data_IF_994355383418
#
_entry.id   IF_994355383418
#
_cell.length_a   1.000
_cell.length_b   1.000
_cell.length_c   1.000
_cell.angle_alpha   90.00
_cell.angle_beta   90.00
_cell.angle_gamma   90.00
#
_symmetry.space_group_name_H-M   'P 1'
#
loop_
_entity.id
_entity.type
_entity.pdbx_description
1 polymer ?
#
# COMPACT_ATOMS: atom_id res chain seq x y z
N UNK A 1 6.80 18.69 -10.09
CA UNK A 1 7.17 17.91 -10.83
C UNK A 1 5.94 17.12 -11.95
N UNK A 2 5.13 16.77 -11.83
CA UNK A 2 4.13 16.27 -12.46
C UNK A 2 4.05 17.01 -13.81
N UNK A 3 2.91 18.42 -13.58
CA UNK A 3 3.14 19.53 -14.30
C UNK A 3 4.37 19.34 -15.48
N UNK A 4 5.47 20.03 -14.85
CA UNK A 4 6.50 20.24 -15.57
C UNK A 4 7.20 18.67 -16.55
N UNK A 5 6.83 17.59 -16.41
CA UNK A 5 6.89 16.51 -17.54
C UNK A 5 6.11 16.84 -18.59
N UNK A 6 4.40 16.76 -18.12
CA UNK A 6 3.39 16.82 -19.32
C UNK A 6 3.72 18.04 -20.28
N UNK A 7 4.44 18.97 -19.25
CA UNK A 7 4.67 19.91 -20.23
C UNK A 7 5.40 19.69 -21.59
N UNK A 8 6.89 19.38 -20.79
CA UNK A 8 7.90 18.94 -21.61
C UNK A 8 7.71 17.86 -22.91
N UNK A 9 7.27 16.88 -22.21
CA UNK A 9 6.52 15.61 -23.43
C UNK A 9 5.43 16.06 -24.33
N UNK A 10 4.64 17.12 -24.00
CA UNK A 10 3.60 17.07 -24.72
C UNK A 10 2.41 16.62 -24.06
N UNK A 11 1.63 17.46 -23.57
CA UNK A 11 -0.05 17.26 -22.85
C UNK A 11 -0.58 15.66 -24.07
N UNK A 12 -0.92 16.12 -24.93
CA UNK A 12 -1.48 15.06 -26.22
C UNK A 12 -0.35 13.96 -26.64
N UNK A 13 0.70 13.71 -25.73
CA UNK A 13 1.44 12.31 -25.85
C UNK A 13 1.06 11.69 -24.50
N UNK A 14 0.13 12.03 -23.19
CA UNK A 14 0.00 11.75 -22.32
C UNK A 14 -1.32 11.14 -21.99
N UNK A 15 -1.55 10.00 -21.77
CA UNK A 15 -2.70 9.41 -21.58
C UNK A 15 -3.42 9.42 -19.96
N UNK A 16 -2.89 9.54 -19.16
CA UNK A 16 -2.57 9.02 -17.50
C UNK A 16 -1.45 8.69 -17.36
N UNK A 17 -1.81 9.59 -15.77
CA UNK A 17 -0.93 9.36 -14.28
C UNK A 17 -1.70 8.34 -13.56
N UNK A 18 -0.28 7.29 -13.40
CA UNK A 18 -1.06 6.24 -12.22
C UNK A 18 -0.58 6.70 -10.94
N UNK A 19 -0.56 6.08 -9.62
CA UNK A 19 -0.23 6.28 -8.87
C UNK A 19 -1.42 5.59 -7.40
N UNK A 20 -0.36 4.88 -6.28
CA UNK A 20 -0.87 4.11 -5.67
C UNK A 20 -1.30 5.60 -4.39
N UNK A 21 -2.22 5.33 -3.87
CA UNK A 21 -2.98 6.51 -2.65
C UNK A 21 -1.86 6.39 -1.38
N UNK A 22 -1.71 4.99 -1.00
CA UNK A 22 -0.67 5.29 -0.05
C UNK A 22 0.27 3.83 -0.83
N UNK A 23 1.39 3.93 -0.38
CA UNK A 23 2.46 3.27 -1.15
C UNK A 23 2.31 1.62 -0.87
N UNK A 24 2.02 0.64 -0.86
CA UNK A 24 2.20 -1.10 -0.59
C UNK A 24 2.89 -1.98 -0.44
N UNK A 25 3.61 -2.25 -1.26
CA UNK A 25 4.60 -2.74 -1.61
C UNK A 25 5.84 -2.71 -1.87
N UNK A 26 6.11 -1.23 -2.54
CA UNK A 26 7.40 -0.70 -2.71
C UNK A 26 8.05 0.01 -1.39
N UNK A 27 7.08 0.86 -0.70
CA UNK A 27 7.38 1.61 0.12
C UNK A 27 6.57 1.52 1.65
N UNK A 28 5.88 0.24 1.75
CA UNK A 28 4.93 -0.16 2.93
C UNK A 28 4.62 1.08 4.18
N UNK A 29 3.35 1.47 3.59
CA UNK A 29 2.04 2.82 4.81
C UNK A 29 2.95 3.87 4.32
N UNK A 30 3.70 4.28 3.25
CA UNK A 30 4.37 5.68 3.20
C UNK A 30 2.94 6.73 2.34
N UNK A 31 2.69 7.61 3.26
CA UNK A 31 1.06 8.53 2.39
C UNK A 31 1.68 9.23 2.25
N UNK A 32 1.52 9.99 0.93
CA UNK A 32 1.85 11.48 0.53
C UNK A 32 1.32 12.54 1.25
N UNK A 33 1.45 13.66 1.15
CA UNK A 33 1.25 14.93 1.79
C UNK A 33 -0.50 14.97 1.65
N UNK A 34 -0.96 15.51 2.32
CA UNK A 34 -2.45 16.04 2.16
C UNK A 34 -2.97 16.48 0.93
N UNK A 35 -2.28 17.75 0.46
CA UNK A 35 -2.31 18.47 -0.69
C UNK A 35 -2.04 17.87 -2.20
N UNK A 36 -1.61 16.43 -1.71
CA UNK A 36 -0.58 15.78 -2.94
C UNK A 36 -1.88 15.33 -4.11
N UNK A 37 -2.76 14.62 -4.12
CA UNK A 37 -4.08 14.38 -4.25
C UNK A 37 -4.78 15.06 -5.05
N UNK A 38 -5.03 16.30 -4.32
CA UNK A 38 -6.00 17.58 -5.09
C UNK A 38 -5.16 18.21 -6.10
N UNK A 39 -4.03 18.16 -5.49
CA UNK A 39 -3.24 19.00 -6.75
C UNK A 39 -2.90 17.84 -8.27
N UNK A 40 -2.39 16.77 -8.05
CA UNK A 40 -2.91 15.53 -9.40
C UNK A 40 -4.18 16.10 -9.92
N UNK A 41 -5.13 15.62 -8.97
CA UNK A 41 -6.56 16.07 -9.62
C UNK A 41 -6.22 17.48 -10.67
N UNK A 42 -6.56 18.31 -10.13
CA UNK A 42 -6.00 19.59 -10.93
C UNK A 42 -4.82 19.72 -11.76
N UNK A 43 -4.23 19.61 -11.63
CA UNK A 43 -2.74 19.08 -13.03
C UNK A 43 -3.76 18.41 -14.17
N UNK A 44 -4.23 16.95 -13.68
CA UNK A 44 -4.95 15.80 -14.69
C UNK A 44 -5.99 16.61 -15.67
N UNK A 45 -6.80 17.43 -14.79
CA UNK A 45 -7.88 17.87 -15.41
C UNK A 45 -7.66 19.13 -15.73
N UNK A 46 -6.55 19.98 -15.73
CA UNK A 46 -5.94 21.30 -16.84
C UNK A 46 -5.60 20.58 -17.99
N UNK A 47 -4.55 19.65 -18.02
CA UNK A 47 -4.30 19.25 -19.09
C UNK A 47 -4.90 18.02 -20.03
N UNK A 48 -5.96 17.22 -19.76
CA UNK A 48 -6.97 16.46 -20.14
C UNK A 48 -6.05 14.84 -20.20
N UNK A 49 -5.74 14.22 -19.32
CA UNK A 49 -4.90 13.49 -18.72
C UNK A 49 -6.23 12.76 -17.79
N UNK A 50 -5.98 11.53 -17.61
CA UNK A 50 -6.67 10.44 -16.89
C UNK A 50 -6.08 10.31 -15.25
N UNK A 51 -6.57 10.42 -14.49
CA UNK A 51 -6.13 10.07 -13.35
C UNK A 51 -6.34 8.24 -12.82
N UNK A 52 -5.16 7.92 -13.02
CA UNK A 52 -5.43 6.25 -12.42
C UNK A 52 -4.86 5.76 -11.17
N UNK A 53 -6.24 4.97 -10.13
CA UNK A 53 -5.88 4.73 -8.99
C UNK A 53 -5.19 3.65 -8.81
N UNK A 54 -4.03 3.04 -8.39
CA UNK A 54 -3.56 1.79 -8.28
C UNK A 54 -4.03 1.44 -6.73
N UNK A 55 -5.47 0.82 -6.42
CA UNK A 55 -6.24 0.31 -5.42
C UNK A 55 -5.60 -1.33 -4.70
N UNK A 56 -5.04 -1.92 -5.28
CA UNK A 56 -4.66 -3.31 -5.46
C UNK A 56 -3.83 -3.79 -4.27
N UNK A 57 -3.66 -2.98 -3.65
CA UNK A 57 -3.19 -2.81 -2.32
C UNK A 57 -4.00 -2.38 -1.09
N UNK A 58 -4.58 -1.02 -1.50
CA UNK A 58 -4.77 -0.55 -0.27
C UNK A 58 -6.59 -0.19 -0.49
N UNK A 59 -6.96 -1.10 -1.42
CA UNK A 59 -8.13 -0.80 -1.54
C UNK A 59 -9.18 -1.84 -0.75
N UNK A 60 -10.85 -2.39 -0.92
CA UNK A 60 -10.89 -3.15 0.00
C UNK A 60 -10.95 -2.78 1.79
N UNK A 61 -10.63 -1.68 2.30
CA UNK A 61 -10.71 -1.80 3.50
C UNK A 61 -9.15 -1.55 4.12
N UNK A 62 -7.97 -1.81 3.40
CA UNK A 62 -6.89 -2.27 3.52
C UNK A 62 -6.39 -0.72 4.75
N UNK A 63 -6.77 0.31 4.09
CA UNK A 63 -6.62 1.56 5.00
C UNK A 63 -7.46 2.15 5.94
N UNK A 64 -8.64 1.29 6.23
CA UNK A 64 -9.59 2.35 6.92
C UNK A 64 -10.60 2.46 6.24
N UNK A 65 -10.60 2.60 4.33
CA UNK A 65 -11.70 3.05 3.96
C UNK A 65 -11.98 1.60 3.14
N UNK A 66 -13.34 2.47 2.00
CA UNK A 66 -13.46 0.99 1.09
C UNK A 66 -12.45 1.41 0.28
N UNK A 67 -11.84 2.24 -0.15
CA UNK A 67 -10.74 2.95 -1.34
C UNK A 67 -9.36 3.72 -0.27
N UNK A 68 -8.48 3.97 -0.28
CA UNK A 68 -7.58 4.58 0.09
C UNK A 68 -7.68 6.16 -0.08
N UNK A 69 -7.46 6.23 -1.80
CA UNK A 69 -7.99 7.56 -2.18
C UNK A 69 -9.03 8.18 -1.70
N UNK A 70 -9.73 7.71 -1.01
CA UNK A 70 -10.95 8.52 -0.39
C UNK A 70 -10.37 9.37 1.21
N UNK A 71 -8.90 8.79 1.44
CA UNK A 71 -8.26 9.85 2.51
C UNK A 71 -8.45 11.45 1.85
N UNK A 72 -8.59 11.72 0.68
CA UNK A 72 -8.14 13.00 -0.22
C UNK A 72 -9.24 13.21 -0.45
N UNK A 73 -10.25 13.93 0.36
CA UNK A 73 -11.87 14.17 0.15
C UNK A 73 -12.21 15.05 -1.42
N UNK A 74 -12.64 14.90 -1.83
CA UNK A 74 -13.40 15.14 -3.12
C UNK A 74 -12.68 14.83 -4.52
N UNK A 75 -11.75 14.33 -4.33
CA UNK A 75 -10.49 13.56 -5.30
C UNK A 75 -11.02 12.34 -6.11
N UNK A 76 -11.85 12.78 -7.06
CA UNK A 76 -12.65 11.52 -7.77
C UNK A 76 -11.46 11.13 -9.18
N UNK A 77 -11.29 9.38 -8.66
CA UNK A 77 -9.97 9.27 -10.06
C UNK A 77 -11.51 9.27 -11.01
N UNK A 78 -10.39 8.50 -12.42
CA UNK A 78 -11.01 8.28 -13.69
C UNK A 78 -10.98 6.91 -13.56
N UNK A 79 -10.14 6.20 -13.08
CA UNK A 79 -9.93 4.72 -13.21
C UNK A 79 -9.19 3.77 -11.92
N UNK A 80 -9.92 3.21 -11.51
CA UNK A 80 -9.47 2.35 -10.11
C UNK A 80 -9.04 1.01 -10.55
N UNK A 81 -7.73 0.66 -10.60
CA UNK A 81 -7.63 -0.76 -10.63
C UNK A 81 -7.57 -1.52 -9.20
N UNK A 82 -8.72 -2.58 -9.30
CA UNK A 82 -8.20 -3.32 -7.86
C UNK A 82 -7.80 -4.52 -8.13
N UNK A 83 -7.95 -5.43 -7.16
CA UNK A 83 -7.15 -6.56 -6.94
C UNK A 83 -6.79 -7.04 -5.48
N UNK A 84 -6.38 -7.99 -5.19
CA UNK A 84 -6.06 -8.71 -3.76
C UNK A 84 -7.20 -8.97 -2.42
N UNK A 85 -7.54 -8.13 -1.65
CA UNK A 85 -8.08 -7.65 -1.10
C UNK A 85 -9.68 -7.65 -1.38
N UNK A 86 -10.09 -7.97 -2.51
CA UNK A 86 -11.05 -7.90 -3.46
C UNK A 86 -11.69 -9.79 -3.47
N UNK A 87 -11.28 -10.26 -3.31
CA UNK A 87 -10.86 -11.64 -2.79
C UNK A 87 -10.21 -12.38 -1.80
N UNK A 88 -10.04 -11.66 -0.83
CA UNK A 88 -8.54 -12.23 0.01
C UNK A 88 -7.95 -13.04 -0.03
N UNK A 89 -7.73 -13.20 -1.08
CA UNK A 89 -6.84 -14.30 -1.67
C UNK A 89 -7.65 -15.63 -2.13
N UNK A 90 -8.77 -15.56 -1.65
CA UNK A 90 -9.36 -17.33 -1.70
C UNK A 90 -9.36 -17.50 -3.91
N UNK A 91 -9.22 -16.78 -4.14
CA UNK A 91 -9.14 -16.94 -6.27
C UNK A 91 -8.56 -15.46 -6.69
N UNK A 92 -8.17 -15.44 -7.47
CA UNK A 92 -7.43 -15.10 -8.67
C UNK A 92 -8.12 -14.14 -9.14
N UNK A 93 -8.34 -12.62 -8.90
CA UNK A 93 -9.38 -11.44 -9.78
C UNK A 93 -9.02 -10.18 -9.32
N UNK A 94 -8.93 -10.05 -10.15
CA UNK A 94 -9.13 -8.24 -10.29
C UNK A 94 -10.21 -7.39 -11.22
N UNK A 95 -10.15 -6.46 -10.97
CA UNK A 95 -11.10 -5.45 -11.51
C UNK A 95 -10.94 -4.40 -12.09
N UNK A 96 -11.27 -3.13 -13.08
CA UNK A 96 -11.01 -2.26 -13.75
C UNK A 96 -11.93 -1.49 -13.39
N UNK A 97 -12.23 -0.33 -12.51
CA UNK A 97 -13.94 0.60 -12.26
C UNK A 97 -13.70 1.51 -12.89
N UNK A 98 -14.13 2.06 -13.98
CA UNK A 98 -13.92 3.26 -14.67
C UNK A 98 -15.44 3.51 -14.67
N UNK A 99 -15.09 5.55 -15.01
CA UNK A 99 -16.13 6.40 -15.04
C UNK A 99 -16.68 6.33 -16.52
N UNK A 100 -18.49 6.98 -16.36
CA UNK A 100 -19.26 6.46 -17.24
C UNK A 100 -18.84 6.93 -18.42
N UNK A 101 -18.02 8.21 -18.51
CA UNK A 101 -17.65 9.18 -19.75
C UNK A 101 -16.43 7.92 -20.49
N UNK A 102 -15.70 7.27 -19.80
CA UNK A 102 -14.77 6.36 -20.40
C UNK A 102 -15.40 5.24 -20.78
N UNK A 103 -16.47 4.30 -20.34
CA UNK A 103 -16.89 3.70 -20.91
C UNK A 103 -17.87 4.06 -22.01
N UNK A 104 -18.28 4.97 -22.17
CA UNK A 104 -19.41 5.75 -23.08
C UNK A 104 -18.59 6.06 -24.27
N UNK A 105 -16.86 6.56 -24.27
CA UNK A 105 -16.35 6.93 -25.18
C UNK A 105 -15.84 5.83 -26.01
N UNK A 106 -15.72 5.04 -25.12
CA UNK A 106 -15.56 3.16 -25.64
C UNK A 106 -16.71 2.72 -27.23
N UNK A 107 -17.88 2.82 -26.04
CA UNK A 107 -19.45 2.16 -26.53
C UNK A 107 -19.55 3.15 -27.78
N UNK A 108 -19.67 4.01 -27.45
CA UNK A 108 -20.47 5.17 -28.67
C UNK A 108 -19.30 5.63 -30.08
N UNK A 109 -18.15 5.17 -29.70
CA UNK A 109 -16.75 5.27 -30.81
C UNK A 109 -16.50 4.31 -31.36
N UNK A 110 -15.54 3.64 -30.33
CA UNK A 110 -14.99 2.18 -30.92
C UNK A 110 -16.04 1.25 -31.13
N UNK A 111 -16.80 1.08 -29.95
CA UNK A 111 -17.74 -0.13 -29.89
C UNK A 111 -17.25 -1.04 -29.81
N UNK A 112 -15.95 -1.65 -29.57
CA UNK A 112 -15.08 -2.67 -29.12
C UNK A 112 -13.94 -2.44 -28.07
N UNK A 113 -14.39 -2.96 -27.37
CA UNK A 113 -13.12 -2.98 -25.78
C UNK A 113 -12.49 -4.03 -26.15
N UNK A 114 -11.06 -3.94 -26.50
CA UNK A 114 -10.01 -5.10 -27.54
C UNK A 114 -9.28 -4.94 -26.22
N UNK A 115 -9.51 -5.77 -24.97
CA UNK A 115 -8.82 -5.86 -23.70
C UNK A 115 -9.66 -6.95 -22.98
N UNK A 116 -9.06 -8.61 -22.84
CA UNK A 116 -9.89 -9.10 -21.75
C UNK A 116 -9.02 -10.42 -21.73
N UNK A 117 -9.43 -10.94 -21.15
CA UNK A 117 -8.76 -11.82 -20.59
C UNK A 117 -9.36 -13.73 -20.45
N UNK A 118 -8.83 -14.95 -20.96
CA UNK A 118 -9.60 -15.85 -21.00
C UNK A 118 -10.78 -16.43 -20.06
N UNK A 119 -10.14 -15.77 -18.89
CA UNK A 119 -10.65 -16.36 -17.46
C UNK A 119 -11.61 -15.30 -16.71
N UNK A 120 -11.56 -14.01 -17.86
CA UNK A 120 -12.37 -12.88 -16.87
C UNK A 120 -13.71 -13.09 -16.94
N UNK A 121 -14.26 -12.30 -16.01
CA UNK A 121 -15.88 -13.01 -15.75
C UNK A 121 -16.35 -14.51 -15.05
N UNK A 122 -15.34 -14.91 -14.75
CA UNK A 122 -15.10 -16.80 -14.30
C UNK A 122 -16.28 -15.87 -13.36
N UNK A 123 -17.43 -17.24 -13.44
CA UNK A 123 -18.34 -17.13 -12.32
C UNK A 123 -17.91 -17.50 -10.81
N UNK A 124 -16.97 -18.66 -10.63
CA UNK A 124 -16.51 -18.84 -9.69
C UNK A 124 -15.88 -17.86 -8.47
N UNK A 125 -15.00 -17.02 -9.59
CA UNK A 125 -14.09 -16.08 -9.15
C UNK A 125 -15.01 -14.45 -8.29
N UNK A 126 -16.14 -14.53 -9.44
CA UNK A 126 -17.10 -13.67 -9.16
C UNK A 126 -18.00 -13.48 -7.63
N UNK A 127 -18.62 -14.87 -7.40
CA UNK A 127 -19.04 -15.63 -6.59
C UNK A 127 -18.41 -15.65 -5.16
N UNK A 128 -16.66 -15.97 -5.33
CA UNK A 128 -15.76 -15.82 -4.01
C UNK A 128 -16.01 -14.37 -3.71
N UNK A 129 -15.50 -13.65 -4.85
CA UNK A 129 -15.21 -11.89 -4.52
C UNK A 129 -16.57 -11.76 -3.77
N UNK A 130 -17.60 -11.82 -4.45
CA UNK A 130 -18.42 -11.31 -3.72
C UNK A 130 -18.85 -11.59 -2.46
N UNK A 131 -18.91 -13.04 -2.06
CA UNK A 131 -19.13 -13.52 -0.30
C UNK A 131 -17.87 -13.07 0.25
N UNK A 132 -16.61 -12.63 -0.15
CA UNK A 132 -15.71 -12.10 0.68
C UNK A 132 -16.27 -10.83 0.96
N UNK A 133 -16.78 -9.49 0.13
CA UNK A 133 -16.81 -8.63 0.40
C UNK A 133 -18.56 -8.05 1.07
N UNK A 134 -19.21 -9.37 0.76
CA UNK A 134 -20.27 -9.22 1.88
C UNK A 134 -19.74 -9.69 3.38
N UNK A 135 -18.71 -10.64 3.45
CA UNK A 135 -18.25 -10.96 4.84
C UNK A 135 -17.48 -9.81 5.23
N UNK A 136 -16.50 -8.69 4.52
CA UNK A 136 -16.26 -7.65 5.20
C UNK A 136 -17.34 -6.74 5.82
N UNK A 137 -18.49 -6.42 4.93
CA UNK A 137 -19.59 -6.32 5.02
C UNK A 137 -20.35 -6.44 6.69
N UNK A 138 -20.67 -7.46 6.57
CA UNK A 138 -21.66 -8.53 7.74
C UNK A 138 -21.10 -8.40 9.00
N UNK A 139 -19.31 -8.12 9.27
CA UNK A 139 -18.66 -8.04 9.98
C UNK A 139 -17.71 -6.65 10.52
N UNK A 140 -18.23 -5.65 9.85
CA UNK A 140 -17.74 -4.27 9.55
C UNK A 140 -16.06 -4.55 10.04
N UNK A 141 -15.53 -5.03 9.29
CA UNK A 141 -14.22 -5.02 9.36
C UNK A 141 -13.32 -4.17 8.82
N UNK A 142 -13.92 -3.09 7.81
CA UNK A 142 -12.89 -1.92 7.46
C UNK A 142 -12.97 -1.21 8.82
N UNK A 143 -14.05 -0.87 9.79
CA UNK A 143 -13.99 -0.01 11.03
C UNK A 143 -12.78 -0.85 11.50
N UNK A 144 -12.97 -2.54 11.89
CA UNK A 144 -11.93 -3.36 12.55
C UNK A 144 -10.48 -2.85 11.90
N UNK A 145 -10.77 -2.66 10.94
CA UNK A 145 -9.02 -2.22 10.31
C UNK A 145 -8.62 -0.60 10.62
N UNK A 146 -9.63 -0.31 10.88
CA UNK A 146 -8.83 1.63 11.16
C UNK A 146 -8.54 1.30 12.75
N UNK A 147 -9.34 0.99 13.65
CA UNK A 147 -9.35 0.81 15.18
C UNK A 147 -7.62 0.11 15.19
N UNK A 148 -8.09 -1.12 14.78
CA UNK A 148 -6.76 -1.80 15.21
C UNK A 148 -5.32 -1.53 14.52
N UNK A 149 -5.41 -0.70 13.27
CA UNK A 149 -4.41 -0.42 12.80
C UNK A 149 -3.84 1.09 13.71
N UNK A 150 -5.03 2.05 14.19
CA UNK A 150 -4.20 3.11 14.63
C UNK A 150 -3.51 2.58 16.16
N UNK A 151 -4.00 1.38 16.43
CA UNK A 151 -3.73 0.54 17.99
C UNK A 151 -1.69 0.40 17.54
N UNK A 152 -2.30 -0.80 16.41
CA UNK A 152 -1.42 -1.24 15.70
C UNK A 152 0.66 0.42 15.68
N UNK A 153 -0.19 1.56 15.03
CA UNK A 153 0.60 2.42 14.59
C UNK A 153 1.08 3.11 16.03
N UNK A 154 0.39 2.99 16.78
CA UNK A 154 0.58 3.95 17.82
C UNK A 154 1.83 3.09 19.01
N UNK A 155 1.63 1.64 18.68
CA UNK A 155 2.23 1.07 19.87
C UNK A 155 3.90 1.00 18.26
N UNK A 156 3.64 0.85 17.66
CA UNK A 156 5.06 0.97 16.66
C UNK A 156 5.85 2.52 16.75
N UNK A 157 5.08 3.15 17.33
CA UNK A 157 5.78 4.54 18.01
C UNK A 157 7.32 4.38 18.64
N UNK A 158 7.42 3.20 19.38
CA UNK A 158 8.32 2.76 20.25
C UNK A 158 9.30 2.40 19.42
N UNK A 159 9.69 1.80 18.19
CA UNK A 159 10.36 1.30 17.67
C UNK A 159 11.08 2.75 17.33
N UNK A 160 10.75 3.62 17.36
CA UNK A 160 11.68 5.32 16.66
C UNK A 160 12.84 5.65 17.71
N UNK A 161 12.40 4.13 18.73
CA UNK A 161 13.93 4.68 20.04
C UNK A 161 15.26 3.51 19.46
N UNK A 162 14.79 2.68 18.78
CA UNK A 162 15.87 1.84 18.10
C UNK A 162 16.90 2.66 17.49
N UNK A 163 18.19 2.04 17.59
CA UNK A 163 18.97 2.51 16.86
C UNK A 163 19.11 2.49 15.52
N UNK A 164 18.73 1.72 15.11
CA UNK A 164 18.90 0.78 13.71
C UNK A 164 17.01 1.67 12.50
N UNK A 165 16.47 2.10 13.34
CA UNK A 165 15.43 2.45 12.66
C UNK A 165 15.21 4.35 12.40
N UNK A 166 15.22 4.25 10.81
CA UNK A 166 15.35 5.69 10.64
C UNK A 166 13.78 6.28 10.62
N UNK A 167 12.86 5.18 9.91
CA UNK A 167 11.34 5.52 9.73
C UNK A 167 10.09 4.62 9.96
N UNK A 168 9.19 4.84 10.60
CA UNK A 168 8.34 4.22 10.89
C UNK A 168 7.43 4.90 10.16
N UNK A 169 6.49 4.24 9.15
CA UNK A 169 5.44 4.40 8.11
C UNK A 169 4.36 3.67 8.61
N UNK A 170 3.05 4.82 7.92
CA UNK A 170 1.83 3.59 7.91
C UNK A 170 0.77 4.66 8.87
N UNK A 171 -0.39 4.92 10.01
CA UNK A 171 -1.29 5.21 10.21
C UNK A 171 -2.54 5.32 9.49
N UNK A 172 -2.53 5.11 8.86
CA UNK A 172 -4.07 4.57 7.90
C UNK A 172 -4.27 2.75 8.02
N UNK A 173 -5.49 2.49 8.70
CA UNK A 173 -5.45 0.97 8.88
C UNK A 173 -4.29 0.10 9.14
N UNK A 174 -4.33 -0.95 8.32
CA UNK A 174 -3.60 -2.25 9.01
C UNK A 174 -2.56 -2.03 7.87
N UNK A 175 -1.95 -1.18 7.49
CA UNK A 175 -0.83 -1.06 6.84
C UNK A 175 0.64 -0.25 6.81
N UNK A 176 1.51 -0.92 7.16
CA UNK A 176 2.76 -0.30 8.25
C UNK A 176 3.72 -0.84 7.09
N UNK A 177 5.23 0.24 7.76
CA UNK A 177 6.57 0.03 7.34
C UNK A 177 7.28 0.37 8.47
N UNK A 178 8.45 -0.37 8.67
CA UNK A 178 9.75 -0.15 9.16
C UNK A 178 11.00 0.13 8.42
N UNK A 179 11.43 1.10 8.09
CA UNK A 179 13.10 1.40 7.30
C UNK A 179 13.96 1.45 8.35
N UNK A 180 15.19 0.58 7.82
CA UNK A 180 16.32 1.00 8.39
C UNK A 180 17.34 1.40 7.96
N UNK A 181 18.28 2.70 8.77
CA UNK A 181 19.68 3.00 8.60
C UNK A 181 20.49 2.39 9.61
N UNK A 182 21.84 2.71 9.44
CA UNK A 182 22.81 3.14 9.85
C UNK A 182 23.34 4.18 10.44
N UNK A 183 22.36 5.50 10.06
CA UNK A 183 22.38 6.74 10.43
C UNK A 183 21.56 7.99 10.66
N UNK A 184 20.45 7.66 11.55
CA UNK A 184 19.24 8.18 11.58
C UNK A 184 19.26 9.82 11.29
N UNK A 185 20.42 10.92 11.88
CA UNK A 185 20.68 12.11 11.01
C UNK A 185 20.14 12.08 9.79
N UNK A 186 21.83 11.38 9.15
CA UNK A 186 21.64 11.59 7.79
C UNK A 186 20.82 10.14 7.03
N UNK A 187 20.40 10.14 7.33
CA UNK A 187 19.53 8.89 6.91
C UNK A 187 20.03 7.46 6.06
N UNK A 188 21.25 7.59 6.65
CA UNK A 188 22.16 6.60 5.80
C UNK A 188 21.65 5.41 5.88
N UNK A 189 21.70 4.25 4.96
CA UNK A 189 21.25 3.11 4.66
C UNK A 189 22.31 2.02 4.81
N UNK A 190 21.47 1.13 5.16
CA UNK A 190 22.82 0.04 5.14
C UNK A 190 23.44 -0.32 3.61
N UNK A 191 24.52 -0.97 3.97
CA UNK A 191 25.09 -1.93 2.78
C UNK A 191 23.72 -3.09 2.25
N UNK A 192 23.32 -3.36 1.59
CA UNK A 192 22.14 -4.21 0.91
C UNK A 192 23.26 -5.86 1.27
N UNK A 193 24.27 -5.74 1.16
CA UNK A 193 24.66 -7.33 1.43
C UNK A 193 24.44 -7.49 3.11
N UNK A 194 24.24 -6.73 3.87
CA UNK A 194 24.63 -7.11 5.01
C UNK A 194 22.65 -7.50 5.45
N UNK A 195 21.48 -7.59 4.45
CA UNK A 195 20.40 -7.97 4.51
C UNK A 195 19.44 -7.78 5.96
N UNK A 196 19.81 -6.58 6.63
CA UNK A 196 19.14 -6.25 7.82
C UNK A 196 17.17 -6.18 8.20
N UNK A 197 16.50 -6.58 6.87
CA UNK A 197 15.65 -6.49 6.60
C UNK A 197 15.10 -8.26 6.83
N UNK A 198 15.82 -8.51 6.15
CA UNK A 198 15.61 -10.04 6.10
C UNK A 198 16.15 -11.04 7.68
N UNK A 199 17.42 -10.10 8.01
CA UNK A 199 17.24 -10.74 9.55
C UNK A 199 15.84 -10.13 10.33
N UNK A 200 15.54 -9.19 10.62
CA UNK A 200 14.27 -9.15 11.17
C UNK A 200 13.42 -10.21 10.89
N UNK A 201 12.84 -9.75 9.37
CA UNK A 201 12.07 -10.72 8.96
C UNK A 201 12.24 -12.54 9.37
N UNK A 202 13.12 -12.68 9.15
CA UNK A 202 13.97 -14.22 9.91
C UNK A 202 13.67 -14.55 12.01
N UNK A 203 14.08 -13.34 12.43
CA UNK A 203 14.01 -12.97 14.11
C UNK A 203 12.58 -12.90 14.40
N UNK A 204 11.49 -12.25 13.16
CA UNK A 204 10.46 -12.58 13.75
C UNK A 204 9.27 -13.50 13.75
N UNK A 205 9.75 -13.87 12.51
CA UNK A 205 9.26 -15.62 12.02
C UNK A 205 9.69 -16.73 12.94
N UNK A 206 11.12 -16.86 13.47
CA UNK A 206 11.53 -17.68 14.51
C UNK A 206 10.50 -16.98 15.89
N UNK A 207 10.03 -16.10 16.28
CA UNK A 207 9.38 -15.78 17.43
C UNK A 207 7.90 -16.28 17.44
N UNK A 208 7.40 -16.77 15.68
CA UNK A 208 5.82 -17.48 15.90
C UNK A 208 5.22 -16.07 15.20
N UNK A 209 5.80 -15.08 14.74
CA UNK A 209 5.19 -13.83 13.64
C UNK A 209 5.42 -13.41 12.51
N UNK A 210 4.94 -13.66 11.30
CA UNK A 210 4.60 -13.42 9.68
C UNK A 210 4.59 -11.94 9.68
N UNK A 211 6.17 -11.19 9.07
CA UNK A 211 5.78 -10.13 8.13
C UNK A 211 6.45 -10.24 6.89
N UNK A 212 6.26 -9.00 6.41
CA UNK A 212 7.26 -9.35 4.67
C UNK A 212 8.47 -8.75 5.02
N UNK A 213 9.72 -8.84 4.15
CA UNK A 213 10.60 -7.84 3.99
C UNK A 213 10.27 -6.78 2.56
N UNK A 214 10.54 -5.73 3.07
CA UNK A 214 9.97 -5.02 1.62
C UNK A 214 10.92 -5.09 0.35
N UNK A 215 10.30 -4.54 -0.50
CA UNK A 215 11.30 -4.37 -1.88
C UNK A 215 12.14 -3.82 -1.65
N UNK A 216 14.00 -4.00 -2.10
CA UNK A 216 14.56 -3.47 -1.98
C UNK A 216 15.27 -3.01 -3.05
N UNK A 217 15.33 -1.40 -2.84
CA UNK A 217 16.35 -0.79 -3.73
C UNK A 217 15.44 0.88 -4.18
N UNK A 218 14.51 0.61 -2.98
CA UNK A 218 13.47 1.74 -2.65
C UNK A 218 13.88 3.12 -2.61
N UNK A 219 15.35 3.67 -1.99
CA UNK A 219 15.78 4.88 -2.49
C UNK A 219 16.57 5.47 -3.83
N UNK A 220 17.51 4.35 -4.53
CA UNK A 220 17.85 4.90 -5.82
C UNK A 220 18.22 3.32 -6.74
N UNK A 221 17.39 2.39 -6.60
CA UNK A 221 17.30 1.05 -7.11
C UNK A 221 18.24 0.29 -6.29
N UNK A 222 18.63 0.52 -5.73
CA UNK A 222 20.31 -0.29 -5.00
C UNK A 222 19.67 -0.67 -3.17
N UNK A 223 19.67 0.78 -2.70
CA UNK A 223 19.79 0.81 -1.19
C UNK A 223 18.77 0.85 -0.84
N UNK A 224 18.23 0.84 0.54
CA UNK A 224 17.04 1.15 1.56
C UNK A 224 16.86 -0.74 1.66
N UNK A 225 16.22 -0.68 3.21
CA UNK A 225 15.80 -2.12 3.89
C UNK A 225 14.57 -1.60 4.71
N UNK A 226 13.98 -2.47 4.44
CA UNK A 226 12.37 -2.22 5.33
C UNK A 226 11.75 -3.19 5.03
N UNK A 227 10.61 -3.50 6.36
CA UNK A 227 9.77 -4.40 6.52
C UNK A 227 8.65 -4.13 6.47
N UNK A 228 7.08 -4.74 5.79
CA UNK A 228 6.26 -4.12 5.61
C UNK A 228 5.13 -5.27 6.52
N UNK A 229 4.32 -4.34 6.93
CA UNK A 229 3.10 -5.35 8.29
C UNK A 229 1.61 -4.75 7.68
N UNK A 230 1.41 -6.27 7.55
CA UNK A 230 -0.46 -5.76 7.06
C UNK A 230 -1.06 -7.12 7.72
N UNK A 231 -1.08 -7.22 8.62
CA UNK A 231 -2.12 -7.96 9.19
C UNK A 231 -3.82 -8.41 8.71
N UNK A 232 -4.35 -9.72 8.89
CA UNK A 232 -5.60 -9.92 8.43
C UNK A 232 -6.62 -8.73 8.93
N UNK A 233 -7.57 -8.02 8.36
CA UNK A 233 -8.64 -7.39 8.97
C UNK A 233 -9.34 -8.24 10.44
N UNK A 234 -9.36 -9.49 10.41
CA UNK A 234 -9.74 -10.03 11.36
C UNK A 234 -9.08 -10.48 12.70
N UNK A 235 -7.60 -9.50 12.59
CA UNK A 235 -7.00 -9.24 14.01
C UNK A 235 -7.71 -8.43 14.89
N UNK A 236 -7.40 -9.43 16.63
CA UNK A 236 -8.13 -8.45 17.26
C UNK A 236 -6.75 -7.97 18.41
N UNK A 237 -7.13 -7.00 19.33
CA UNK A 237 -6.05 -5.76 20.07
C UNK A 237 -4.87 -7.21 20.41
N UNK A 238 -4.79 -8.18 20.94
CA UNK A 238 -3.77 -8.90 21.77
C UNK A 238 -3.31 -9.73 20.66
N UNK A 239 -3.48 -9.55 19.37
CA UNK A 239 -2.60 -10.13 18.26
C UNK A 239 -1.68 -9.07 17.79
N UNK A 240 -2.59 -7.54 17.24
CA UNK A 240 -1.44 -6.24 17.45
C UNK A 240 -0.65 -6.15 18.61
N UNK A 241 -1.20 -6.07 19.64
CA UNK A 241 0.08 -6.15 20.67
C UNK A 241 1.02 -7.05 20.63
N UNK A 242 0.78 -8.62 20.61
CA UNK A 242 1.79 -9.45 20.30
C UNK A 242 2.65 -9.10 18.96
N UNK A 243 2.36 -9.28 17.87
CA UNK A 243 2.85 -9.01 16.36
C UNK A 243 3.73 -7.42 16.65
N UNK A 244 3.45 -6.40 17.45
CA UNK A 244 4.54 -5.40 17.58
C UNK A 244 5.33 -6.01 18.39
N UNK A 245 4.96 -6.26 19.84
CA UNK A 245 6.19 -6.68 21.05
C UNK A 245 7.58 -7.57 20.41
N UNK A 246 6.88 -8.64 19.21
CA UNK A 246 7.77 -9.49 18.59
C UNK A 246 8.47 -8.70 17.52
N UNK A 247 8.06 -7.57 16.80
CA UNK A 247 8.61 -6.96 16.29
C UNK A 247 9.72 -6.09 16.97
N UNK A 248 9.19 -5.56 18.15
CA UNK A 248 10.47 -4.39 18.41
C UNK A 248 11.42 -5.33 19.07
N UNK A 249 11.30 -6.45 19.89
CA UNK A 249 12.04 -6.69 20.17
C UNK A 249 13.13 -7.80 19.48
N UNK A 250 12.57 -7.88 18.29
CA UNK A 250 13.19 -8.84 16.82
C UNK A 250 14.42 -7.63 16.26
N UNK A 251 13.74 -6.12 16.19
CA UNK A 251 14.59 -4.78 15.67
C UNK A 251 15.69 -4.82 16.27
N UNK A 252 15.57 -5.21 17.90
CA UNK A 252 16.45 -4.38 18.69
C UNK A 252 17.42 -5.80 18.66
N UNK A 253 17.07 -6.96 18.96
CA UNK A 253 17.99 -8.15 18.53
C UNK A 253 18.74 -8.01 17.40
N UNK A 254 18.37 -7.77 16.54
CA UNK A 254 19.20 -7.79 15.41
C UNK A 254 20.36 -6.20 15.01
N UNK A 255 19.51 -5.42 15.66
CA UNK A 255 20.45 -3.81 15.80
C UNK A 255 21.86 -4.14 16.56
N UNK A 256 21.64 -5.14 18.03
CA UNK A 256 22.44 -5.71 18.73
C UNK A 256 23.63 -6.84 17.85
N UNK A 257 23.06 -7.09 16.84
CA UNK A 257 23.69 -7.99 16.08
C UNK A 257 24.87 -7.52 15.41
N UNK A 258 24.26 -6.33 14.66
CA UNK A 258 25.06 -5.66 13.78
C UNK A 258 25.88 -4.38 14.53
N UNK A 259 26.28 -4.57 16.08
CA UNK A 259 26.96 -3.60 16.58
C UNK A 259 26.28 -2.04 17.08
N UNK A 260 24.89 -2.10 17.30
CA UNK A 260 23.89 -0.80 17.42
C UNK A 260 23.45 -1.32 19.05
N UNK A 261 23.65 -0.38 20.45
CA UNK A 261 23.15 -0.49 20.96
C UNK A 261 22.04 0.00 21.75
#
# INVERSE_FOLDING_TARGET
VLERVILQEGAQNISAFIAEPILGTSAAGAVPPPDYFPRIREICDRHNVLLIIDEVVTGFGRTGLNFGIEHWQGVVPDIIATGKGLSSGYTPIAATIARDEIYDAIYHKSRAFVHGHTYGGNPLSCATALAVQKYIEDHDLITQCDEMGKLMFEQMKAARDLPIVGEIRGGRGLLAGVEFVTDKEKRTPFDPKQGVAAAVVKSVFDKGVLIMPGAPGIIDGVNGDHVAISPPFTIDESGVRHSVEVLLESIHDVGKKFGYE
#
